data_IF_265553747477
#
_entry.id   IF_265553747477
#
_cell.length_a   1.000
_cell.length_b   1.000
_cell.length_c   1.000
_cell.angle_alpha   90.00
_cell.angle_beta   90.00
_cell.angle_gamma   90.00
#
_symmetry.space_group_name_H-M   'P 1'
#
loop_
_entity.id
_entity.type
_entity.pdbx_description
1 polymer ?
#
# COMPACT_ATOMS: atom_id res chain seq x y z
N UNK A 1 19.91 41.14 -3.35
CA UNK A 1 18.98 42.64 -3.58
C UNK A 1 17.55 42.26 -3.18
N UNK A 2 16.73 43.67 -3.13
CA UNK A 2 15.51 42.85 -2.52
C UNK A 2 14.40 41.99 -3.41
N UNK A 3 15.28 41.60 -4.54
CA UNK A 3 14.28 40.53 -4.82
C UNK A 3 14.93 39.29 -5.21
N UNK A 4 16.19 38.62 -4.60
CA UNK A 4 16.65 37.29 -4.51
C UNK A 4 16.61 37.39 -3.07
N UNK A 5 16.51 38.42 -2.02
CA UNK A 5 15.75 38.16 -0.45
C UNK A 5 14.28 37.02 -1.01
N UNK A 6 13.08 38.02 -1.63
CA UNK A 6 11.72 37.72 -1.87
C UNK A 6 11.90 36.26 -2.63
N UNK A 7 12.87 35.90 -3.40
CA UNK A 7 13.39 34.22 -3.98
C UNK A 7 13.30 33.20 -3.37
N UNK A 8 14.15 33.78 -2.03
CA UNK A 8 14.24 33.14 -0.80
C UNK A 8 13.51 32.73 -0.17
N UNK A 9 12.45 33.97 0.57
CA UNK A 9 11.57 33.27 1.32
C UNK A 9 10.56 32.50 0.53
N UNK A 10 10.03 32.79 -1.22
CA UNK A 10 9.65 32.02 -1.99
C UNK A 10 9.52 30.62 -1.21
N UNK A 11 11.46 30.06 -1.86
CA UNK A 11 11.67 28.93 -1.33
C UNK A 11 11.81 28.19 -0.37
N UNK A 12 11.68 28.67 0.94
CA UNK A 12 11.08 28.77 2.30
C UNK A 12 10.26 28.09 2.23
N UNK A 13 8.66 28.92 1.74
CA UNK A 13 7.65 28.25 1.73
C UNK A 13 7.51 27.23 1.23
N UNK A 14 7.65 27.13 -0.10
CA UNK A 14 7.47 25.57 -1.10
C UNK A 14 8.23 24.79 -0.46
N UNK A 15 9.09 24.81 -0.04
CA UNK A 15 9.96 23.46 0.99
C UNK A 15 9.14 23.16 2.05
N UNK A 16 8.84 24.25 3.02
CA UNK A 16 7.69 23.78 4.10
C UNK A 16 7.04 23.07 3.95
N UNK A 17 6.04 23.29 2.64
CA UNK A 17 4.82 22.59 2.12
C UNK A 17 5.39 21.58 2.14
N UNK A 18 6.09 21.81 0.91
CA UNK A 18 6.97 20.03 0.67
C UNK A 18 7.18 19.07 1.68
N UNK A 19 7.78 19.37 2.79
CA UNK A 19 7.95 18.83 3.89
C UNK A 19 6.33 18.49 4.49
N UNK A 20 5.55 19.61 4.73
CA UNK A 20 3.95 18.86 5.08
C UNK A 20 3.68 17.50 4.26
N UNK A 21 3.88 17.98 3.17
CA UNK A 21 2.72 16.83 1.99
C UNK A 21 3.80 15.66 2.23
N UNK A 22 5.15 15.32 2.63
CA UNK A 22 5.67 14.26 2.88
C UNK A 22 5.27 13.93 3.95
N UNK A 23 5.14 14.29 4.95
CA UNK A 23 4.62 14.19 6.55
C UNK A 23 2.85 13.55 6.46
N UNK A 24 2.18 14.16 5.76
CA UNK A 24 0.59 14.00 5.53
C UNK A 24 0.35 12.46 4.81
N UNK A 25 1.81 12.14 3.70
CA UNK A 25 1.66 11.20 2.66
C UNK A 25 1.91 10.14 3.38
N UNK A 26 3.15 10.21 4.36
CA UNK A 26 3.63 9.04 5.43
C UNK A 26 2.47 8.48 6.18
N UNK A 27 1.83 9.31 6.72
CA UNK A 27 0.81 9.55 7.98
C UNK A 27 -0.73 8.74 7.19
N UNK A 28 -0.94 8.86 5.92
CA UNK A 28 -1.61 8.45 5.26
C UNK A 28 -1.26 6.80 4.68
N UNK A 29 0.09 6.54 4.46
CA UNK A 29 0.60 5.16 4.01
C UNK A 29 0.29 4.40 5.11
N UNK A 30 0.70 4.98 6.46
CA UNK A 30 0.34 4.14 7.61
C UNK A 30 -0.96 4.02 7.74
N UNK A 31 -1.42 4.96 7.71
CA UNK A 31 -3.17 4.06 7.78
C UNK A 31 -3.80 3.40 7.12
N UNK A 32 -3.56 3.65 5.86
CA UNK A 32 -3.95 2.81 4.73
C UNK A 32 -3.41 1.00 4.75
N UNK A 33 -1.87 0.90 5.10
CA UNK A 33 -1.14 -0.03 5.29
C UNK A 33 -1.60 -1.32 6.78
N UNK A 34 -2.04 -0.28 7.75
CA UNK A 34 -2.47 -0.76 8.71
C UNK A 34 -3.97 -1.18 8.31
N UNK A 35 -5.13 -0.70 7.93
CA UNK A 35 -6.34 -1.55 6.81
C UNK A 35 -5.68 -2.48 6.40
N UNK A 36 -4.67 -2.69 5.63
CA UNK A 36 -4.77 -4.11 4.52
C UNK A 36 -4.15 -4.84 5.82
N UNK A 37 -3.33 -5.02 6.44
CA UNK A 37 -2.73 -6.03 7.55
C UNK A 37 -4.28 -6.07 8.43
N UNK A 38 -5.19 -5.50 8.41
CA UNK A 38 -6.47 -5.37 9.59
C UNK A 38 -7.33 -6.48 8.37
N UNK A 39 -7.60 -6.13 7.71
CA UNK A 39 -8.37 -6.69 6.19
C UNK A 39 -7.89 -8.58 5.91
N UNK A 40 -6.58 -8.74 6.12
CA UNK A 40 -5.36 -9.93 6.03
C UNK A 40 -5.52 -10.18 7.24
N UNK A 41 -5.78 -10.12 8.05
CA UNK A 41 -6.00 -10.94 9.51
C UNK A 41 -7.06 -11.82 10.22
N UNK A 42 -8.05 -10.47 9.20
CA UNK A 42 -9.43 -11.06 8.84
C UNK A 42 -9.98 -12.11 8.16
N UNK A 43 -9.03 -11.96 6.92
CA UNK A 43 -9.24 -13.26 5.92
C UNK A 43 -8.72 -14.15 6.33
N UNK A 44 -7.21 -14.27 7.33
CA UNK A 44 -6.69 -15.58 7.86
C UNK A 44 -7.66 -16.33 8.35
N UNK A 45 -8.37 -15.44 9.44
CA UNK A 45 -9.29 -16.10 10.52
C UNK A 45 -10.55 -17.14 9.61
N UNK A 46 -10.89 -16.17 8.72
CA UNK A 46 -12.46 -16.75 7.84
C UNK A 46 -11.47 -18.15 7.09
N UNK A 47 -10.37 -18.17 6.79
CA UNK A 47 -10.03 -19.46 5.42
C UNK A 47 -8.92 -20.12 6.61
N UNK A 48 -9.19 -20.38 7.71
CA UNK A 48 -8.48 -21.18 9.16
C UNK A 48 -8.58 -22.68 8.52
N UNK A 49 -9.37 -23.14 8.36
CA UNK A 49 -9.73 -24.76 7.99
C UNK A 49 -9.01 -24.77 6.35
N UNK A 50 -8.91 -24.09 5.72
CA UNK A 50 -8.36 -24.34 4.12
C UNK A 50 -6.95 -23.79 4.22
N UNK A 51 -6.73 -23.17 5.44
CA UNK A 51 -4.91 -23.24 5.74
C UNK A 51 -4.57 -24.74 6.65
N UNK A 52 -5.21 -25.44 7.50
CA UNK A 52 -5.45 -26.48 8.01
C UNK A 52 -5.01 -27.40 6.73
N UNK A 53 -6.05 -27.64 6.00
CA UNK A 53 -5.95 -28.72 5.25
C UNK A 53 -4.68 -28.60 3.90
N UNK A 54 -4.57 -27.40 3.69
CA UNK A 54 -3.15 -27.65 3.08
C UNK A 54 -2.32 -28.18 3.60
N UNK A 55 -1.56 -27.79 4.91
CA UNK A 55 -0.98 -28.24 5.39
C UNK A 55 -1.10 -29.65 6.03
N UNK A 56 -1.71 -29.71 6.14
CA UNK A 56 -2.10 -31.58 6.85
C UNK A 56 -1.83 -32.37 5.44
N UNK A 57 -1.86 -31.91 4.26
CA UNK A 57 -1.17 -32.38 2.80
C UNK A 57 -0.32 -32.08 2.86
N UNK A 58 0.84 -31.57 3.71
CA UNK A 58 2.27 -31.21 3.92
C UNK A 58 2.70 -29.51 2.64
N UNK A 59 2.37 -28.73 3.12
CA UNK A 59 2.31 -27.44 2.30
C UNK A 59 2.81 -26.98 3.35
N UNK A 60 4.25 -26.77 3.02
CA UNK A 60 5.61 -25.70 3.88
C UNK A 60 4.61 -24.03 4.52
N UNK A 61 5.09 -23.77 5.58
CA UNK A 61 4.94 -22.53 6.36
C UNK A 61 5.32 -21.25 5.40
N UNK A 62 6.59 -21.83 4.43
CA UNK A 62 6.56 -20.73 3.53
C UNK A 62 6.13 -20.39 2.10
N UNK A 63 5.24 -21.56 2.17
CA UNK A 63 4.02 -21.37 1.20
C UNK A 63 2.88 -20.79 1.04
N UNK A 64 3.01 -21.25 2.04
CA UNK A 64 1.27 -20.07 3.18
C UNK A 64 1.86 -18.80 3.27
N UNK A 65 2.89 -18.44 3.86
CA UNK A 65 3.15 -16.86 3.72
C UNK A 65 3.40 -16.28 2.90
N UNK A 66 4.13 -17.35 1.36
CA UNK A 66 4.29 -16.80 0.13
C UNK A 66 2.93 -16.23 -0.64
N UNK A 67 2.12 -17.20 -0.34
CA UNK A 67 0.36 -16.95 -0.94
C UNK A 67 0.00 -15.57 -0.59
N UNK A 68 -0.15 -15.55 1.19
CA UNK A 68 -0.68 -14.49 1.76
C UNK A 68 0.13 -13.23 1.44
N UNK A 69 1.32 -13.23 1.46
CA UNK A 69 2.16 -11.69 0.60
C UNK A 69 1.80 -11.20 -0.74
N UNK A 70 1.66 -12.26 -1.95
CA UNK A 70 1.57 -12.40 -2.78
C UNK A 70 -0.47 -11.86 -2.72
N UNK A 71 -1.02 -12.08 -1.66
CA UNK A 71 -2.63 -11.69 -1.68
C UNK A 71 -2.08 -10.19 -1.32
N UNK A 72 -2.06 -9.90 -1.07
CA UNK A 72 -1.51 -8.77 -0.24
C UNK A 72 -0.95 -7.97 -1.42
N UNK A 73 0.40 -8.02 -1.77
CA UNK A 73 0.61 -7.37 -3.05
C UNK A 73 0.09 -6.83 -4.10
N UNK A 74 -0.58 -8.24 -4.30
CA UNK A 74 -1.48 -8.29 -5.53
C UNK A 74 -3.17 -6.54 -5.04
N UNK A 75 -3.40 -7.26 -4.10
CA UNK A 75 -4.04 -6.19 -3.61
C UNK A 75 -4.10 -4.55 -3.79
N UNK A 76 -3.17 -4.29 -3.07
CA UNK A 76 -2.16 -3.22 -2.96
C UNK A 76 -1.61 -2.69 -3.87
N UNK A 77 -0.87 -3.26 -4.97
CA UNK A 77 -0.64 -2.77 -6.21
C UNK A 77 -2.12 -2.65 -7.44
N UNK A 78 -3.41 -3.69 -7.04
CA UNK A 78 -4.06 -3.25 -7.94
C UNK A 78 -4.77 -1.91 -7.38
N UNK A 79 -4.95 -1.78 -6.04
CA UNK A 79 -5.51 -0.32 -5.61
C UNK A 79 -4.71 0.77 -5.95
N UNK A 80 -3.22 0.64 -6.03
CA UNK A 80 -2.12 1.86 -6.60
C UNK A 80 -2.44 2.04 -8.18
N UNK A 81 -3.06 0.83 -9.04
CA UNK A 81 -3.29 0.99 -10.60
C UNK A 81 -4.49 2.00 -10.43
N UNK A 82 -5.02 1.66 -9.72
CA UNK A 82 -6.59 2.24 -9.47
C UNK A 82 -6.20 3.78 -8.87
N UNK A 83 -5.88 3.68 -8.32
CA UNK A 83 -5.67 5.19 -7.69
C UNK A 83 -4.88 6.23 -8.73
N UNK A 84 -3.98 5.36 -9.54
CA UNK A 84 -3.04 6.21 -10.73
C UNK A 84 -3.70 6.87 -11.39
N UNK A 85 -5.01 6.19 -11.89
CA UNK A 85 -5.89 6.20 -13.67
C UNK A 85 -6.81 7.84 -12.69
N UNK A 86 -7.23 7.74 -11.25
CA UNK A 86 -7.90 8.47 -10.98
C UNK A 86 -7.58 9.53 -10.90
N UNK A 87 -5.94 9.57 -10.42
CA UNK A 87 -5.27 10.63 -10.13
C UNK A 87 -5.19 10.90 -11.67
N UNK A 88 -4.70 10.50 -12.61
CA UNK A 88 -4.52 10.94 -13.72
C UNK A 88 -6.07 11.40 -14.31
N UNK A 89 -7.35 10.88 -14.01
CA UNK A 89 -8.50 11.66 -14.53
C UNK A 89 -8.80 13.26 -13.94
N UNK A 90 -8.16 13.19 -12.60
CA UNK A 90 -8.34 14.38 -12.14
C UNK A 90 -7.37 15.55 -12.48
N UNK A 91 -6.41 15.35 -13.09
CA UNK A 91 -5.20 16.11 -13.48
C UNK A 91 -5.50 16.47 -14.71
N UNK A 92 -6.63 15.60 -15.64
CA UNK A 92 -7.16 15.87 -16.28
C UNK A 92 -8.08 16.74 -16.37
N UNK A 93 -9.05 16.43 -15.88
CA UNK A 93 -10.11 17.69 -15.16
C UNK A 93 -9.93 19.32 -14.95
N UNK A 94 -8.57 19.09 -14.13
CA UNK A 94 -7.94 20.69 -13.44
C UNK A 94 -7.69 21.15 -14.86
N UNK A 95 -6.92 20.34 -15.72
CA UNK A 95 -6.27 21.14 -16.99
C UNK A 95 -7.61 21.61 -17.61
N UNK A 96 -8.57 20.97 -17.95
CA UNK A 96 -9.76 21.45 -18.41
C UNK A 96 -10.23 22.82 -17.96
N UNK A 97 -10.70 22.59 -16.80
CA UNK A 97 -11.03 23.78 -16.09
C UNK A 97 -10.48 24.84 -15.44
N UNK A 98 -9.33 24.91 -15.18
CA UNK A 98 -8.34 25.85 -14.38
C UNK A 98 -7.48 26.39 -15.09
N UNK A 99 -7.37 25.82 -16.54
CA UNK A 99 -6.09 25.68 -17.44
C UNK A 99 -4.46 25.65 -16.99
N UNK A 100 -4.70 24.96 -15.99
CA UNK A 100 -3.64 24.74 -15.44
C UNK A 100 -2.15 23.47 -15.83
N UNK A 101 -1.05 23.42 -16.33
CA UNK A 101 -0.59 22.62 -16.54
C UNK A 101 0.37 22.13 -15.92
N UNK A 102 -0.67 20.66 -15.44
CA UNK A 102 -0.21 20.12 -14.55
C UNK A 102 -0.01 18.26 -15.00
N UNK A 103 1.11 17.94 -14.87
CA UNK A 103 1.66 16.50 -15.38
C UNK A 103 1.58 15.38 -14.22
N UNK A 104 1.33 14.41 -14.45
CA UNK A 104 2.05 13.41 -13.57
C UNK A 104 3.27 12.36 -14.41
N UNK A 105 4.41 13.39 -14.11
CA UNK A 105 5.72 12.25 -14.59
C UNK A 105 6.12 10.91 -14.56
N UNK A 106 6.40 10.34 -15.50
CA UNK A 106 6.47 8.90 -15.49
C UNK A 106 7.18 8.03 -14.41
N UNK A 107 8.45 8.85 -13.62
CA UNK A 107 8.61 8.37 -12.57
C UNK A 107 8.23 8.34 -11.34
N UNK A 108 6.62 9.45 -11.14
CA UNK A 108 5.98 9.87 -10.50
C UNK A 108 5.13 8.12 -10.17
N UNK A 109 4.29 7.55 -11.38
CA UNK A 109 3.67 6.84 -11.75
C UNK A 109 4.75 5.13 -10.78
N UNK A 110 5.16 5.38 -11.31
CA UNK A 110 6.45 3.94 -11.01
C UNK A 110 7.00 4.02 -9.83
N UNK A 111 7.33 4.92 -9.27
CA UNK A 111 7.16 5.22 -7.83
C UNK A 111 6.22 5.08 -6.70
N UNK A 112 5.39 5.54 -7.22
CA UNK A 112 3.57 5.42 -6.55
C UNK A 112 2.97 3.74 -6.76
N UNK A 113 3.51 2.89 -7.63
CA UNK A 113 3.57 1.42 -7.92
C UNK A 113 4.01 0.98 -6.75
N UNK A 114 5.33 1.40 -6.98
CA UNK A 114 6.60 0.23 -6.10
C UNK A 114 6.45 0.40 -4.92
N UNK A 115 5.67 2.01 -4.18
CA UNK A 115 5.66 2.69 -2.76
C UNK A 115 4.20 1.47 -2.09
N UNK A 116 3.22 1.74 -3.43
CA UNK A 116 1.55 1.20 -2.97
C UNK A 116 2.44 -0.43 -2.38
N UNK A 117 3.18 -1.47 -3.62
CA UNK A 117 3.51 -2.96 -3.15
C UNK A 117 3.62 -2.89 -2.57
N UNK A 118 5.34 -2.18 -2.04
CA UNK A 118 5.74 -2.46 -0.58
C UNK A 118 5.39 -1.94 0.64
N UNK A 119 3.80 -1.48 0.82
CA UNK A 119 3.08 -1.25 1.75
C UNK A 119 2.40 -2.65 1.98
N UNK A 120 1.89 -3.41 0.88
CA UNK A 120 1.78 -4.80 0.57
C UNK A 120 2.58 -5.75 1.35
N UNK A 121 3.57 -5.65 0.85
CA UNK A 121 4.74 -6.36 1.42
C UNK A 121 4.88 -6.21 2.86
N UNK A 122 5.61 -5.14 3.51
CA UNK A 122 5.65 -4.72 4.56
C UNK A 122 3.97 -5.01 5.87
N UNK A 123 3.53 -4.22 5.25
CA UNK A 123 1.97 -4.50 6.24
C UNK A 123 1.51 -6.04 6.15
N UNK A 124 1.74 -6.99 5.14
CA UNK A 124 1.61 -8.29 5.10
C UNK A 124 2.11 -9.63 5.57
N UNK A 125 3.31 -8.99 5.77
CA UNK A 125 4.32 -10.18 6.32
C UNK A 125 3.61 -10.46 7.95
N UNK A 126 3.22 -9.59 8.93
CA UNK A 126 3.19 -10.15 10.01
C UNK A 126 1.79 -10.95 9.76
N UNK A 127 0.38 -10.43 9.46
CA UNK A 127 -0.27 -11.71 9.01
C UNK A 127 -0.31 -12.75 8.03
N UNK A 128 0.50 -12.91 7.46
CA UNK A 128 1.29 -14.23 6.44
C UNK A 128 1.68 -14.74 7.43
N UNK A 129 2.78 -14.39 7.75
CA UNK A 129 3.39 -15.29 8.99
C UNK A 129 2.82 -16.21 9.80
N UNK A 130 1.77 -15.24 10.56
CA UNK A 130 0.43 -15.89 11.70
C UNK A 130 -0.05 -17.17 11.18
N UNK A 131 -1.29 -16.87 9.89
CA UNK A 131 -1.02 -17.84 8.96
C UNK A 131 -0.64 -19.05 8.78
N UNK A 132 0.99 -18.92 8.56
CA UNK A 132 1.61 -19.73 8.60
C UNK A 132 2.10 -20.45 9.40
N UNK A 133 2.24 -19.97 10.64
CA UNK A 133 1.83 -20.99 11.90
C UNK A 133 1.26 -21.37 12.73
N UNK A 134 -0.08 -21.94 11.92
CA UNK A 134 -1.48 -22.13 12.55
C UNK A 134 -1.22 -23.71 12.36
N UNK A 135 -1.96 -24.47 13.39
CA UNK A 135 -1.53 -25.87 14.11
C UNK A 135 -2.64 -26.67 13.22
N UNK A 136 -2.10 -27.80 11.82
CA UNK A 136 -3.17 -28.24 11.21
C UNK A 136 -4.42 -28.98 12.15
N UNK A 137 -4.06 -29.48 13.32
CA UNK A 137 -4.83 -30.18 14.35
C UNK A 137 -5.72 -29.32 14.48
N UNK A 138 -5.38 -28.06 15.70
CA UNK A 138 -6.37 -26.94 15.81
C UNK A 138 -6.92 -26.34 14.52
N UNK A 139 -6.74 -26.01 13.67
CA UNK A 139 -7.48 -25.50 12.24
C UNK A 139 -8.61 -26.18 11.92
N UNK A 140 -8.63 -27.88 12.22
CA UNK A 140 -9.35 -28.96 11.75
C UNK A 140 -10.57 -28.92 12.78
N UNK A 141 -9.31 -28.74 14.30
CA UNK A 141 -10.68 -28.88 15.27
C UNK A 141 -11.68 -27.61 15.46
N UNK A 142 -12.10 -26.59 14.75
CA UNK A 142 -12.45 -25.97 14.76
C UNK A 142 -14.20 -26.39 14.04
N UNK A 143 -14.86 -26.56 15.05
CA UNK A 143 -16.09 -26.40 15.13
C UNK A 143 -16.55 -25.93 16.22
#
# INVERSE_FOLDING_TARGET
STAEEQVAEFHKIMLMVYLAMIVLSAVGLLIGGVGVMNIMLVSVTERTREIGIRKAIGARSGDITWQFLLEAMTLTGAGGVLALVLVNGLVLLVRLTLKWPGSVPLWAVVAGILVSVSVGLIFGVWPAMKASRLDPVEALRYE
#
